data_IF_613724676153
#
_entry.id   IF_613724676153
#
_cell.length_a   1.000
_cell.length_b   1.000
_cell.length_c   1.000
_cell.angle_alpha   90.00
_cell.angle_beta   90.00
_cell.angle_gamma   90.00
#
_symmetry.space_group_name_H-M   'P 1'
#
loop_
_entity.id
_entity.type
_entity.pdbx_description
1 polymer ?
#
# COMPACT_ATOMS: atom_id res chain seq x y z
N UNK A 1 -15.22 -6.32 -12.79
CA UNK A 1 -16.48 -7.16 -12.33
C UNK A 1 -16.57 -6.17 -10.93
N UNK A 2 -17.59 -5.63 -10.60
CA UNK A 2 -18.23 -5.22 -9.34
C UNK A 2 -18.54 -6.31 -8.36
N UNK A 3 -18.35 -6.81 -7.26
CA UNK A 3 -18.85 -7.84 -6.31
C UNK A 3 -19.77 -7.11 -5.02
N UNK A 4 -20.86 -7.31 -4.86
CA UNK A 4 -21.68 -6.83 -3.48
C UNK A 4 -21.30 -7.73 -2.06
N UNK A 5 -21.10 -7.17 -1.73
CA UNK A 5 -20.56 -7.81 -0.43
C UNK A 5 -21.36 -6.80 1.40
N UNK A 6 -21.77 -8.02 1.67
CA UNK A 6 -22.47 -7.53 3.77
C UNK A 6 -21.28 -7.67 4.33
N UNK A 7 -21.26 -6.74 4.89
CA UNK A 7 -20.68 -6.50 6.16
C UNK A 7 -21.17 -6.43 7.45
N UNK A 8 -20.82 -6.58 8.29
CA UNK A 8 -21.35 -6.50 10.16
C UNK A 8 -20.39 -5.54 10.30
N UNK A 9 -21.08 -4.36 10.99
CA UNK A 9 -19.65 -3.58 11.82
C UNK A 9 -20.33 -2.87 12.80
N UNK A 10 -19.37 -2.68 14.05
CA UNK A 10 -19.94 -1.63 14.50
C UNK A 10 -20.23 -0.44 14.65
N UNK A 11 -20.88 0.01 15.91
CA UNK A 11 -21.32 1.38 15.65
C UNK A 11 -20.59 2.95 15.29
N UNK A 12 -19.29 2.40 15.81
CA UNK A 12 -18.23 3.47 15.82
C UNK A 12 -17.77 3.92 14.36
N UNK A 13 -16.87 2.24 14.13
CA UNK A 13 -16.34 2.53 12.49
C UNK A 13 -17.54 2.67 11.35
N UNK A 14 -19.09 2.47 11.49
CA UNK A 14 -19.93 2.79 10.85
C UNK A 14 -20.05 4.67 10.86
N UNK A 15 -20.12 5.20 12.26
CA UNK A 15 -20.82 6.36 11.85
C UNK A 15 -19.85 7.57 11.65
N UNK A 16 -17.76 6.91 11.89
CA UNK A 16 -16.83 7.42 10.90
C UNK A 16 -16.84 7.24 9.27
N UNK A 17 -17.34 6.11 9.09
CA UNK A 17 -17.41 6.43 7.56
C UNK A 17 -18.90 6.72 7.07
N UNK A 18 -19.70 6.97 7.82
CA UNK A 18 -20.79 8.33 7.14
C UNK A 18 -20.56 9.74 7.85
N UNK A 19 -19.43 9.88 8.67
CA UNK A 19 -18.74 11.38 8.58
C UNK A 19 -17.60 11.39 7.42
N UNK A 20 -17.25 10.54 7.16
CA UNK A 20 -16.23 10.70 5.55
C UNK A 20 -17.70 10.98 4.43
N UNK A 21 -18.45 10.75 4.86
CA UNK A 21 -19.26 10.70 3.00
C UNK A 21 -20.10 11.94 3.10
N UNK A 22 -20.22 12.45 4.36
CA UNK A 22 -20.60 14.11 4.50
C UNK A 22 -19.36 14.71 3.79
N UNK A 23 -18.19 14.41 4.30
CA UNK A 23 -17.40 15.82 3.86
C UNK A 23 -16.93 15.19 2.49
N UNK A 24 -17.06 14.14 1.65
CA UNK A 24 -16.90 14.30 0.83
C UNK A 24 -17.83 14.73 -0.43
N UNK A 25 -18.91 14.68 -0.18
CA UNK A 25 -20.34 14.95 -0.51
C UNK A 25 -20.24 13.65 -1.42
N UNK A 26 -19.93 11.77 -1.24
CA UNK A 26 -20.21 10.32 -1.50
C UNK A 26 -20.95 9.92 -0.85
N UNK A 27 -21.28 8.69 -1.42
CA UNK A 27 -22.37 7.79 -1.09
C UNK A 27 -21.04 6.35 0.12
N UNK A 28 -21.69 5.83 0.76
CA UNK A 28 -21.05 4.45 1.76
C UNK A 28 -20.37 3.73 0.99
N UNK A 29 -20.64 3.57 -0.27
CA UNK A 29 -19.72 2.30 -0.95
C UNK A 29 -18.30 2.48 -1.55
N UNK A 30 -18.72 4.24 -1.89
CA UNK A 30 -16.98 4.78 -1.93
C UNK A 30 -16.23 5.19 -1.15
N UNK A 31 -16.88 5.51 0.56
CA UNK A 31 -16.34 5.77 1.09
C UNK A 31 -15.84 4.50 1.60
N UNK A 32 -16.10 3.34 2.23
CA UNK A 32 -15.54 2.16 2.30
C UNK A 32 -14.51 1.67 1.12
N UNK A 33 -14.96 1.66 -0.26
CA UNK A 33 -13.71 1.56 -1.04
C UNK A 33 -12.75 2.12 -1.08
N UNK A 34 -12.47 3.91 -1.18
CA UNK A 34 -11.44 4.42 -0.72
C UNK A 34 -10.80 3.93 0.59
N UNK A 35 -11.69 3.87 1.93
CA UNK A 35 -10.79 3.30 3.12
C UNK A 35 -9.89 1.77 2.58
N UNK A 36 -10.90 0.87 1.93
CA UNK A 36 -9.99 -0.21 1.40
C UNK A 36 -8.89 -0.06 0.67
N UNK A 37 -9.10 1.03 -0.35
CA UNK A 37 -7.53 1.04 -0.95
C UNK A 37 -6.40 1.94 -0.18
N UNK A 38 -6.90 3.01 1.07
CA UNK A 38 -5.91 3.28 1.43
C UNK A 38 -5.28 2.49 2.68
N UNK A 39 -6.04 1.55 2.92
CA UNK A 39 -5.58 0.62 4.27
C UNK A 39 -4.75 -0.69 3.10
N UNK A 40 -5.20 -1.13 1.54
CA UNK A 40 -4.00 -1.47 1.17
C UNK A 40 -2.41 -1.10 0.83
N UNK A 41 -2.32 0.32 1.01
CA UNK A 41 -1.23 0.93 0.36
C UNK A 41 -0.67 1.01 2.42
N UNK A 42 -1.31 1.02 3.45
CA UNK A 42 -0.34 1.04 4.92
C UNK A 42 -0.20 -0.21 4.75
N UNK A 43 -0.90 -0.83 4.81
CA UNK A 43 -0.52 -2.76 4.71
C UNK A 43 1.02 -2.90 3.95
N UNK A 44 1.15 -2.55 2.65
CA UNK A 44 1.85 -2.58 2.04
C UNK A 44 3.34 -1.83 2.70
N UNK A 45 3.11 -0.67 2.98
CA UNK A 45 3.94 -0.06 4.40
C UNK A 45 4.60 -0.93 5.14
N UNK A 46 3.50 -1.59 5.91
CA UNK A 46 3.78 -1.98 6.99
C UNK A 46 4.67 -3.10 6.72
N UNK A 47 4.39 -3.75 5.73
CA UNK A 47 4.95 -5.28 5.73
C UNK A 47 6.24 -4.76 4.97
N UNK A 48 6.41 -4.55 4.31
CA UNK A 48 7.97 -3.41 4.14
C UNK A 48 8.80 -3.02 4.99
N UNK A 49 8.40 -1.94 6.17
CA UNK A 49 8.82 -1.73 7.15
C UNK A 49 9.45 -2.77 7.68
N UNK A 50 8.67 -4.03 7.98
CA UNK A 50 9.03 -5.25 8.82
C UNK A 50 10.20 -6.16 8.38
N UNK A 51 10.16 -5.92 6.80
CA UNK A 51 11.19 -6.96 6.42
C UNK A 51 9.89 -8.15 5.85
N UNK A 52 8.60 -8.37 5.71
CA UNK A 52 7.67 -8.88 5.49
C UNK A 52 7.35 -8.83 4.07
N UNK A 53 7.91 -8.31 3.70
CA UNK A 53 7.36 -8.20 2.22
C UNK A 53 8.89 -7.07 1.23
N UNK A 54 9.24 -7.72 -0.26
CA UNK A 54 9.97 -7.42 -0.81
C UNK A 54 9.10 -5.82 -1.42
N UNK A 55 9.86 -4.98 -2.04
CA UNK A 55 9.39 -3.90 -2.94
C UNK A 55 8.61 -4.04 -3.99
N UNK A 56 8.41 -5.41 -4.63
CA UNK A 56 7.89 -5.58 -5.37
C UNK A 56 6.40 -6.30 -4.74
N UNK A 57 6.17 -6.76 -3.70
CA UNK A 57 5.24 -7.50 -2.78
C UNK A 57 4.27 -6.27 -2.35
N UNK A 58 5.19 -5.36 -2.01
CA UNK A 58 4.56 -4.39 -1.25
C UNK A 58 3.71 -3.63 -2.44
N UNK A 59 4.03 -3.34 -3.67
CA UNK A 59 3.73 -2.46 -4.48
C UNK A 59 2.24 -3.88 -4.75
N UNK A 60 2.32 -4.56 -5.00
CA UNK A 60 1.45 -5.77 -5.54
C UNK A 60 0.23 -5.81 -4.17
N UNK A 61 0.34 -5.39 -3.01
CA UNK A 61 -0.38 -5.51 -1.89
C UNK A 61 -1.33 -4.42 -2.02
N UNK A 62 -0.36 -3.25 -1.74
CA UNK A 62 -0.90 -2.12 -2.43
C UNK A 62 -1.59 -1.76 -3.26
N UNK A 63 -1.47 -2.43 -4.59
CA UNK A 63 -2.24 -2.11 -6.03
C UNK A 63 -1.76 -1.18 -6.73
N UNK A 64 -0.22 -0.80 -6.56
CA UNK A 64 0.44 0.45 -7.06
C UNK A 64 1.12 -0.07 -8.11
N UNK A 65 1.83 0.49 -9.01
CA UNK A 65 3.23 -0.36 -9.48
C UNK A 65 4.28 0.21 -9.07
N UNK A 66 5.25 -0.64 -8.53
CA UNK A 66 6.70 -0.68 -7.86
C UNK A 66 7.42 0.93 -8.17
N UNK A 67 7.08 1.65 -9.23
CA UNK A 67 8.09 3.08 -8.80
C UNK A 67 6.91 4.12 -7.72
N UNK A 68 5.86 3.73 -7.86
CA UNK A 68 4.80 4.55 -7.25
C UNK A 68 5.07 3.86 -5.62
N UNK A 69 4.70 2.45 -5.36
CA UNK A 69 5.54 1.71 -3.76
C UNK A 69 6.77 3.01 -3.72
N UNK A 70 8.05 3.44 -4.15
CA UNK A 70 8.86 3.87 -4.06
C UNK A 70 8.72 4.97 -3.10
N UNK A 71 7.87 5.64 -4.12
CA UNK A 71 7.24 7.48 -3.82
C UNK A 71 6.75 7.35 -2.14
N UNK A 72 5.70 6.22 -1.94
CA UNK A 72 4.71 6.41 -1.07
C UNK A 72 5.66 5.46 0.46
N UNK A 73 6.35 4.99 0.32
CA UNK A 73 7.67 4.40 1.48
C UNK A 73 8.24 5.68 1.80
N UNK A 74 8.58 6.48 0.75
CA UNK A 74 9.72 7.74 1.04
C UNK A 74 8.87 8.93 1.41
N UNK A 75 7.63 8.86 1.51
CA UNK A 75 6.71 9.61 1.68
C UNK A 75 5.82 9.27 3.27
N UNK A 76 6.15 8.03 3.75
CA UNK A 76 6.02 7.74 5.03
C UNK A 76 7.09 7.44 5.86
N UNK A 77 8.23 7.97 4.98
CA UNK A 77 9.51 8.06 6.15
C UNK A 77 10.20 6.57 6.33
N UNK A 78 9.95 5.46 4.93
CA UNK A 78 10.32 4.21 5.48
C UNK A 78 11.80 4.34 4.59
N UNK A 79 12.85 4.40 4.89
CA UNK A 79 13.90 3.96 4.11
C UNK A 79 14.31 2.63 3.94
N UNK A 80 14.71 3.00 2.38
CA UNK A 80 15.62 1.77 2.18
C UNK A 80 16.32 1.24 2.59
N UNK A 81 16.29 -0.43 2.59
CA UNK A 81 16.51 -1.58 3.42
C UNK A 81 18.16 -1.99 2.33
N UNK A 82 18.37 -1.08 1.24
CA UNK A 82 19.29 -1.76 0.37
C UNK A 82 20.79 -1.38 0.75
N UNK A 83 21.44 -2.34 1.38
CA UNK A 83 23.06 -2.04 2.02
C UNK A 83 23.97 -1.79 0.87
N UNK A 84 24.95 -1.80 0.76
CA UNK A 84 26.23 -1.88 -0.44
C UNK A 84 26.72 -2.76 -0.69
N UNK A 85 26.48 -3.70 -0.01
CA UNK A 85 26.41 -5.03 -0.60
C UNK A 85 25.90 -5.61 -1.66
N UNK A 86 24.65 -5.38 -0.91
CA UNK A 86 23.08 -5.24 -2.25
C UNK A 86 23.26 -4.74 -3.69
N UNK A 87 23.97 -3.62 -3.35
CA UNK A 87 24.39 -2.44 -4.63
C UNK A 87 25.53 -3.58 -5.29
N UNK A 88 26.80 -4.21 -4.95
CA UNK A 88 27.57 -4.80 -5.62
C UNK A 88 27.43 -6.18 -5.78
N UNK A 89 26.23 -6.52 -5.55
CA UNK A 89 25.72 -8.08 -5.95
C UNK A 89 25.11 -8.03 -7.41
N UNK A 90 24.36 -6.79 -7.43
CA UNK A 90 23.82 -6.37 -8.85
C UNK A 90 24.84 -5.83 -9.88
N UNK A 91 25.52 -4.72 -9.24
CA UNK A 91 26.93 -4.89 -10.16
C UNK A 91 27.38 -5.88 -10.88
N UNK A 92 27.76 -6.91 -10.37
CA UNK A 92 28.30 -8.01 -10.41
C UNK A 92 27.19 -8.82 -11.75
N UNK A 93 26.20 -9.15 -11.46
CA UNK A 93 25.03 -9.78 -12.31
C UNK A 93 25.07 -9.02 -13.63
N UNK A 94 24.85 -8.02 -13.31
CA UNK A 94 24.78 -6.79 -14.53
C UNK A 94 26.09 -6.99 -15.92
N UNK A 95 27.30 -7.02 -15.12
CA UNK A 95 28.52 -7.59 -15.77
C UNK A 95 28.63 -8.86 -16.33
N UNK A 96 27.86 -9.73 -16.03
CA UNK A 96 27.80 -10.98 -17.00
C UNK A 96 26.83 -11.06 -17.97
N UNK A 97 25.91 -10.33 -17.44
CA UNK A 97 24.56 -9.89 -18.91
C UNK A 97 24.71 -8.92 -19.78
N UNK A 98 26.23 -8.53 -19.90
CA UNK A 98 27.31 -7.64 -21.42
C UNK A 98 28.38 -8.16 -21.59
#
# INVERSE_FOLDING_TARGET
>A
MTKTMSIRMDRENFEFLNELTKEQRSDLSKAVRDMVTRGRVLLGVERYKKGEASLGRAAELAGVPVGQMMTLLTEFGVESRIEDDDYLQGLAVIRKAW
#
